data_IF_045137795947
#
_entry.id   IF_045137795947
#
_cell.length_a   1.000
_cell.length_b   1.000
_cell.length_c   1.000
_cell.angle_alpha   90.00
_cell.angle_beta   90.00
_cell.angle_gamma   90.00
#
_symmetry.space_group_name_H-M   'P 1'
#
loop_
_entity.id
_entity.type
_entity.pdbx_description
1 polymer ?
#
# COMPACT_ATOMS: atom_id res chain seq x y z
N UNK A 1 8.83 -12.24 -12.31
CA UNK A 1 8.80 -11.02 -12.34
C UNK A 1 9.67 -10.95 -10.63
N UNK A 2 10.93 -9.91 -10.71
CA UNK A 2 11.19 -9.89 -9.18
C UNK A 2 10.57 -9.61 -8.15
N UNK A 3 9.50 -8.86 -8.31
CA UNK A 3 8.98 -8.39 -6.69
C UNK A 3 7.72 -9.80 -6.72
N UNK A 4 7.31 -10.53 -5.67
CA UNK A 4 5.88 -11.26 -5.35
C UNK A 4 5.14 -10.65 -4.79
N UNK A 5 5.33 -9.80 -3.72
CA UNK A 5 4.38 -9.02 -2.80
C UNK A 5 4.39 -7.32 -2.32
N UNK A 6 3.93 -6.53 -1.91
CA UNK A 6 3.85 -5.55 -1.07
C UNK A 6 3.50 -6.24 0.26
N UNK A 7 4.67 -6.43 0.94
CA UNK A 7 4.61 -7.09 2.40
C UNK A 7 4.54 -6.41 3.58
N UNK A 8 5.15 -4.82 3.22
CA UNK A 8 4.67 -3.99 4.63
C UNK A 8 5.00 -2.11 4.01
N UNK A 9 3.99 -1.61 5.07
CA UNK A 9 4.15 -0.26 4.39
C UNK A 9 4.94 0.62 5.60
N UNK A 10 5.50 1.76 5.59
CA UNK A 10 6.06 2.03 6.68
C UNK A 10 5.48 3.71 6.59
N UNK A 11 5.29 3.97 7.70
CA UNK A 11 4.84 5.41 7.58
C UNK A 11 4.97 6.54 8.57
N UNK A 12 5.45 7.70 8.79
CA UNK A 12 5.57 8.78 9.78
C UNK A 12 4.21 9.49 10.51
N UNK A 13 3.95 9.50 11.44
CA UNK A 13 2.88 10.76 11.68
C UNK A 13 2.71 10.94 13.02
N UNK A 14 2.59 12.46 13.67
CA UNK A 14 2.27 12.75 14.90
C UNK A 14 1.29 12.13 15.51
N UNK A 15 0.30 11.36 14.77
CA UNK A 15 -0.84 10.92 15.50
C UNK A 15 -1.01 9.72 15.36
N UNK A 16 0.54 8.66 15.57
CA UNK A 16 0.70 7.52 15.39
C UNK A 16 0.07 6.72 16.10
N UNK A 17 0.08 6.65 17.46
CA UNK A 17 -0.80 6.38 18.59
C UNK A 17 -2.35 6.31 18.40
N UNK A 18 -2.89 7.15 17.88
CA UNK A 18 -4.35 6.58 17.54
C UNK A 18 -4.79 5.80 16.61
N UNK A 19 -3.85 5.16 16.13
CA UNK A 19 -4.07 3.70 14.93
C UNK A 19 -4.26 2.48 16.30
N UNK A 20 -3.79 2.93 17.54
CA UNK A 20 -3.87 1.74 18.34
C UNK A 20 -5.69 1.58 18.61
N UNK A 21 -6.15 2.48 18.64
CA UNK A 21 -7.95 2.76 18.34
C UNK A 21 -8.39 2.15 17.28
N UNK A 22 -8.35 2.92 16.39
CA UNK A 22 -8.29 3.54 14.62
C UNK A 22 -8.52 1.94 13.69
N UNK A 23 -6.98 1.18 14.10
CA UNK A 23 -7.45 0.21 13.52
C UNK A 23 -7.89 -1.25 13.82
N UNK A 24 -7.89 -1.41 14.93
CA UNK A 24 -8.84 -2.11 15.75
C UNK A 24 -10.08 -2.23 15.66
N UNK A 25 -10.86 -0.83 16.09
CA UNK A 25 -11.65 -0.79 16.33
C UNK A 25 -12.90 -0.33 14.69
N UNK A 26 -12.41 0.15 13.86
CA UNK A 26 -12.95 0.09 12.39
C UNK A 26 -12.49 -0.07 11.56
N UNK A 27 -11.19 -0.85 11.48
CA UNK A 27 -10.79 -1.46 10.26
C UNK A 27 -10.38 -2.94 10.23
N UNK A 28 -10.81 -3.19 12.00
CA UNK A 28 -10.21 -4.84 12.04
C UNK A 28 -9.00 -5.50 12.46
N UNK A 29 -8.27 -4.58 11.95
CA UNK A 29 -6.98 -4.78 12.01
C UNK A 29 -6.43 -5.05 13.68
N UNK A 30 -5.33 -5.85 14.17
CA UNK A 30 -4.30 -6.09 15.31
C UNK A 30 -3.68 -5.51 15.27
N UNK A 31 -3.25 -4.07 16.27
CA UNK A 31 -2.42 -3.16 16.91
C UNK A 31 -1.68 -3.33 17.78
N UNK A 32 -0.44 -3.13 17.95
CA UNK A 32 0.26 -3.32 19.06
C UNK A 32 1.70 -2.10 19.15
N UNK A 33 1.52 -1.52 20.15
CA UNK A 33 3.20 -0.71 20.41
C UNK A 33 4.28 -1.58 20.45
N UNK A 34 5.17 -1.30 19.63
CA UNK A 34 6.49 -1.89 19.61
C UNK A 34 7.05 -1.36 20.59
N UNK A 35 8.20 -1.58 21.05
CA UNK A 35 9.24 -1.19 22.20
C UNK A 35 9.85 0.18 21.56
N UNK A 36 9.81 0.26 20.27
CA UNK A 36 10.69 1.59 19.86
C UNK A 36 9.91 2.71 19.44
N UNK A 37 7.97 2.61 20.04
CA UNK A 37 7.08 3.63 20.26
C UNK A 37 6.46 3.81 19.22
N UNK A 38 6.76 2.66 17.45
CA UNK A 38 5.75 2.45 16.93
C UNK A 38 4.08 2.01 16.68
N UNK A 39 3.64 2.20 16.42
CA UNK A 39 2.13 1.38 16.07
C UNK A 39 2.34 0.35 14.98
N UNK A 40 2.78 -1.09 15.60
CA UNK A 40 2.23 -2.02 14.64
C UNK A 40 0.57 -2.73 13.71
N UNK A 41 0.45 -2.93 12.38
CA UNK A 41 -0.63 -3.17 12.32
C UNK A 41 -0.50 -4.37 11.50
N UNK A 42 -1.44 -5.20 11.88
CA UNK A 42 -1.32 -6.86 11.65
C UNK A 42 -3.23 -6.78 11.10
N UNK A 43 -3.06 -7.44 9.73
CA UNK A 43 -4.23 -8.31 8.76
C UNK A 43 -3.88 -9.64 8.85
N UNK A 44 -2.99 -10.25 8.87
CA UNK A 44 -2.94 -11.71 9.35
C UNK A 44 -1.56 -12.33 10.18
N UNK A 45 -1.00 -13.36 9.76
CA UNK A 45 -0.08 -13.77 10.67
C UNK A 45 1.60 -13.64 10.39
N UNK A 46 1.63 -12.26 9.70
CA UNK A 46 3.37 -11.71 9.63
C UNK A 46 2.75 -10.67 10.70
N UNK A 47 4.81 -10.50 11.51
CA UNK A 47 4.69 -9.66 12.79
C UNK A 47 3.86 -8.53 12.39
N UNK A 48 3.82 -7.55 11.10
CA UNK A 48 3.07 -6.37 11.00
C UNK A 48 2.96 -6.35 9.22
N UNK A 49 2.24 -5.52 8.67
CA UNK A 49 1.87 -4.81 7.40
C UNK A 49 1.56 -3.52 7.22
N UNK A 50 1.58 -2.61 8.24
CA UNK A 50 1.92 -1.44 8.40
C UNK A 50 2.13 -1.09 9.38
N UNK A 51 3.46 -0.27 9.55
CA UNK A 51 3.91 0.29 10.55
C UNK A 51 4.05 1.91 10.41
N UNK A 52 3.31 2.35 11.98
CA UNK A 52 2.89 3.51 12.12
C UNK A 52 4.15 4.69 12.92
N UNK A 53 5.00 5.42 12.32
CA UNK A 53 6.52 5.40 13.33
C UNK A 53 5.75 6.89 13.85
N UNK A 54 6.26 7.47 15.30
CA UNK A 54 5.74 8.48 15.84
C UNK A 54 7.10 9.38 15.01
N UNK A 55 6.53 10.41 14.66
CA UNK A 55 7.46 12.08 14.26
C UNK A 55 6.56 13.03 13.50
N UNK A 56 7.15 13.87 13.66
CA UNK A 56 6.68 15.45 12.97
C UNK A 56 5.63 15.65 12.04
N UNK A 57 5.38 14.93 11.25
CA UNK A 57 4.92 15.19 10.04
C UNK A 57 4.38 13.74 9.69
N UNK A 58 3.31 13.69 8.31
CA UNK A 58 2.52 12.80 8.06
C UNK A 58 3.20 12.21 6.74
N UNK A 59 4.00 11.53 6.50
CA UNK A 59 4.80 10.62 4.88
C UNK A 59 5.01 9.60 5.05
N UNK A 60 4.94 9.29 3.39
CA UNK A 60 5.38 7.41 3.79
C UNK A 60 6.67 7.64 3.64
N UNK A 61 7.46 6.67 4.38
CA UNK A 61 9.09 6.66 5.29
C UNK A 61 9.66 5.22 3.55
N UNK A 62 8.67 4.35 3.44
CA UNK A 62 8.87 3.23 2.69
C UNK A 62 7.82 2.22 2.11
N UNK A 63 7.84 1.77 0.89
CA UNK A 63 7.16 0.42 0.84
C UNK A 63 8.22 -0.98 0.67
N UNK A 64 7.55 -1.93 1.31
CA UNK A 64 8.57 -3.09 1.18
C UNK A 64 8.40 -4.40 0.27
N UNK A 65 8.77 -4.61 -0.72
CA UNK A 65 8.43 -5.62 -1.34
C UNK A 65 9.25 -7.32 -1.54
N UNK A 66 8.31 -8.03 -1.43
CA UNK A 66 9.17 -9.98 -0.91
C UNK A 66 9.67 -9.78 -2.68
N UNK A 67 10.67 -10.52 -2.62
CA UNK A 67 11.40 -10.94 -3.39
C UNK A 67 11.61 -12.39 -3.57
N UNK A 68 11.31 -12.74 -2.35
CA UNK A 68 11.43 -14.30 -2.24
C UNK A 68 12.57 -15.35 -1.54
N UNK A 69 13.32 -14.73 -1.50
CA UNK A 69 14.71 -15.09 -1.09
C UNK A 69 16.03 -14.21 -0.96
N UNK A 70 16.92 -14.85 -0.33
CA UNK A 70 18.59 -13.90 0.06
C UNK A 70 18.88 -13.90 -1.59
N UNK A 71 19.15 -15.08 -2.34
CA UNK A 71 19.68 -14.67 -3.85
C UNK A 71 19.33 -13.48 -4.66
N UNK A 72 17.64 -13.64 -4.42
CA UNK A 72 17.00 -12.60 -5.40
C UNK A 72 17.23 -11.13 -4.78
N UNK A 73 17.40 -11.21 -3.62
CA UNK A 73 17.87 -9.62 -2.80
C UNK A 73 19.41 -9.32 -3.80
N UNK A 74 20.45 -10.10 -4.21
CA UNK A 74 21.64 -10.45 -4.10
C UNK A 74 21.31 -9.97 -5.29
N UNK A 75 20.51 -10.64 -6.49
CA UNK A 75 20.08 -10.16 -7.69
C UNK A 75 19.52 -8.96 -8.28
N UNK A 76 19.02 -8.59 -7.58
CA UNK A 76 18.32 -7.17 -7.12
C UNK A 76 19.41 -6.27 -7.42
N UNK A 77 20.27 -6.17 -6.27
CA UNK A 77 21.52 -5.49 -5.97
C UNK A 77 22.66 -5.41 -7.00
N UNK A 78 22.60 -6.36 -7.70
CA UNK A 78 23.53 -6.47 -8.98
C UNK A 78 23.06 -5.92 -10.05
N UNK A 79 21.59 -5.60 -10.16
CA UNK A 79 20.83 -5.04 -11.07
C UNK A 79 20.56 -3.44 -10.92
N UNK A 80 21.11 -3.21 -9.47
CA UNK A 80 20.76 -1.76 -9.26
C UNK A 80 22.07 -1.09 -9.70
N UNK A 81 23.35 -1.91 -9.60
CA UNK A 81 24.64 -1.32 -9.69
C UNK A 81 24.95 -1.26 -11.54
N UNK A 82 24.52 -2.69 -11.71
CA UNK A 82 24.27 -2.23 -13.16
C UNK A 82 24.26 -1.16 -13.63
N UNK A 83 22.81 -1.08 -13.37
CA UNK A 83 21.93 0.20 -14.06
C UNK A 83 22.21 1.28 -13.25
N UNK A 84 23.53 1.65 -12.78
CA UNK A 84 23.79 2.75 -11.83
C UNK A 84 22.79 3.46 -10.98
N UNK A 85 21.91 2.79 -10.61
CA UNK A 85 21.01 2.83 -9.10
C UNK A 85 21.61 2.85 -7.57
N UNK A 86 21.80 3.87 -7.08
CA UNK A 86 22.11 3.55 -5.79
C UNK A 86 21.58 2.86 -4.91
N UNK A 87 21.98 2.18 -3.91
CA UNK A 87 21.38 1.06 -2.72
C UNK A 87 21.86 1.33 -2.08
N UNK A 88 21.48 0.90 -0.78
CA UNK A 88 21.79 0.49 0.40
C UNK A 88 21.38 -1.18 1.14
N UNK A 89 22.32 -1.46 1.50
CA UNK A 89 21.87 -2.86 1.98
C UNK A 89 21.60 -2.88 3.64
N UNK A 90 20.34 -3.45 4.16
CA UNK A 90 19.55 -2.84 5.32
C UNK A 90 20.61 -3.64 6.38
N UNK A 91 20.51 -2.89 7.69
CA UNK A 91 21.47 -3.56 8.99
C UNK A 91 20.58 -4.60 9.78
N UNK A 92 21.38 -4.91 10.69
CA UNK A 92 20.21 -5.62 10.94
C UNK A 92 19.85 -5.54 12.09
N UNK A 93 19.58 -3.95 12.70
CA UNK A 93 18.37 -3.59 13.45
C UNK A 93 17.40 -3.20 12.71
N UNK A 94 17.89 -2.17 11.12
CA UNK A 94 16.49 -2.36 10.57
C UNK A 94 15.76 -3.29 9.96
N UNK A 95 16.57 -4.41 9.69
CA UNK A 95 15.92 -6.03 9.31
C UNK A 95 14.83 -6.48 10.88
N UNK A 96 15.83 -6.76 12.00
CA UNK A 96 15.04 -6.79 13.00
C UNK A 96 13.27 -5.68 12.99
N UNK A 97 14.14 -4.01 13.04
CA UNK A 97 12.27 -3.45 13.18
C UNK A 97 11.10 -3.79 11.85
N UNK A 98 11.95 -4.38 10.79
CA UNK A 98 11.18 -4.67 9.21
C UNK A 98 10.03 -6.47 9.99
N UNK A 99 10.67 -6.77 10.44
CA UNK A 99 10.49 -7.72 10.74
C UNK A 99 11.24 -9.16 9.66
N UNK A 100 12.26 -8.87 8.90
CA UNK A 100 12.57 -9.29 7.97
C UNK A 100 14.10 -9.99 8.22
N UNK A 101 14.69 -11.11 7.29
CA UNK A 101 16.18 -11.57 7.16
C UNK A 101 16.82 -10.92 6.67
N UNK A 102 16.27 -9.53 5.61
CA UNK A 102 17.41 -9.04 4.64
C UNK A 102 16.71 -8.35 3.58
N UNK A 103 17.23 -7.35 3.46
CA UNK A 103 16.83 -6.14 2.17
C UNK A 103 18.03 -5.16 1.97
N UNK A 104 17.61 -4.72 0.38
CA UNK A 104 18.14 -3.80 -0.16
C UNK A 104 17.41 -2.44 0.28
N UNK A 105 17.58 -1.26 0.07
CA UNK A 105 16.73 0.31 0.00
C UNK A 105 17.36 0.71 -1.36
N UNK A 106 16.24 1.15 -2.05
CA UNK A 106 16.38 2.44 -2.72
C UNK A 106 15.73 3.30 -3.23
N UNK A 107 16.03 4.41 -3.54
CA UNK A 107 14.75 5.49 -3.99
C UNK A 107 14.28 5.33 -5.58
N UNK A 108 12.88 5.31 -5.79
CA UNK A 108 12.56 5.89 -6.82
C UNK A 108 12.80 7.40 -7.47
N UNK A 109 12.98 7.54 -8.52
CA UNK A 109 12.75 9.02 -9.76
C UNK A 109 12.43 10.34 -8.69
N UNK A 110 11.07 9.81 -7.73
CA UNK A 110 10.80 10.94 -7.24
C UNK A 110 11.30 11.14 -5.70
N UNK A 111 12.05 10.04 -5.47
CA UNK A 111 12.32 10.07 -4.13
C UNK A 111 11.73 9.22 -2.71
N UNK A 112 10.87 8.78 -3.45
CA UNK A 112 10.07 7.65 -2.88
C UNK A 112 10.80 6.22 -2.31
N UNK A 113 10.85 5.89 -1.29
CA UNK A 113 12.01 4.79 -1.27
C UNK A 113 10.91 3.24 -1.25
N UNK A 114 11.45 2.50 -1.56
CA UNK A 114 11.77 1.38 -1.99
C UNK A 114 12.40 0.32 -1.30
N UNK A 115 11.84 -0.83 -0.51
CA UNK A 115 12.41 -2.00 0.07
C UNK A 115 12.75 -3.34 -0.72
N UNK A 116 13.45 -3.56 -1.29
CA UNK A 116 13.18 -4.99 -1.70
C UNK A 116 13.85 -6.04 -0.85
N UNK A 117 12.88 -7.13 0.01
CA UNK A 117 13.19 -7.81 0.83
C UNK A 117 13.16 -9.12 0.99
N UNK A 118 13.51 -10.23 1.85
CA UNK A 118 12.83 -11.76 1.69
C UNK A 118 12.72 -12.10 3.55
N UNK A 119 11.88 -13.19 3.48
CA UNK A 119 12.09 -13.74 4.82
C UNK A 119 11.34 -13.13 6.30
N UNK A 120 9.91 -12.47 5.47
CA UNK A 120 9.19 -12.12 6.61
C UNK A 120 8.80 -13.24 7.66
N UNK A 121 9.11 -12.52 8.94
CA UNK A 121 8.47 -12.91 10.32
C UNK A 121 6.97 -13.04 9.95
N UNK A 122 7.06 -14.75 10.05
CA UNK A 122 5.27 -15.26 10.09
C UNK A 122 5.19 -16.50 11.69
N UNK A 123 4.17 -16.07 12.32
CA UNK A 123 3.82 -16.88 13.42
C UNK A 123 1.95 -16.94 12.87
N UNK A 124 2.22 -18.74 12.74
CA UNK A 124 0.92 -19.24 11.64
C UNK A 124 -0.03 -18.90 13.09
N UNK A 125 -1.56 -19.02 12.62
CA UNK A 125 -2.61 -18.85 13.71
C UNK A 125 -2.51 -17.64 14.92
N UNK A 126 -1.52 -16.23 14.41
CA UNK A 126 -0.91 -15.86 16.21
C UNK A 126 -2.15 -14.44 15.75
N UNK A 127 -2.56 -14.61 14.62
CA UNK A 127 -3.39 -12.84 13.98
C UNK A 127 -4.92 -13.04 15.34
N UNK A 128 -5.23 -11.58 15.41
CA UNK A 128 -6.51 -11.30 16.14
C UNK A 128 -7.07 -10.41 15.95
N UNK A 129 -8.33 -10.61 15.18
CA UNK A 129 -8.54 -8.80 14.54
C UNK A 129 -9.34 -8.10 15.77
N UNK A 130 -9.43 -7.26 15.38
CA UNK A 130 -9.78 -6.05 16.53
C UNK A 130 -11.07 -5.44 16.94
N UNK A 131 -11.94 -6.83 16.20
CA UNK A 131 -12.79 -6.69 15.78
C UNK A 131 -14.06 -8.06 15.46
N UNK A 132 -15.02 -8.96 15.23
CA UNK A 132 -15.50 -9.28 14.56
C UNK A 132 -15.83 -9.00 13.44
N UNK A 133 -14.70 -9.67 12.23
CA UNK A 133 -14.76 -9.96 10.74
C UNK A 133 -14.42 -11.38 10.03
N UNK A 134 -14.18 -11.03 8.74
CA UNK A 134 -14.75 -12.56 7.88
C UNK A 134 -12.76 -12.27 7.88
N UNK A 135 -12.07 -11.49 7.91
CA UNK A 135 -10.52 -11.83 7.71
C UNK A 135 -10.08 -10.81 6.17
N UNK A 136 -8.92 -10.92 6.11
CA UNK A 136 -8.12 -9.87 4.78
C UNK A 136 -7.60 -11.09 3.84
N UNK A 137 -7.42 -10.37 2.71
CA UNK A 137 -7.13 -11.19 1.65
C UNK A 137 -5.80 -10.87 0.91
N UNK A 138 -4.95 -12.00 1.85
CA UNK A 138 -3.44 -11.62 1.78
C UNK A 138 -2.78 -12.31 1.08
N UNK A 139 -2.06 -13.43 1.74
CA UNK A 139 -1.54 -14.78 1.21
C UNK A 139 -0.81 -14.40 0.02
N UNK A 140 -0.62 -14.89 -1.35
CA UNK A 140 0.14 -14.85 -2.14
C UNK A 140 0.21 -13.31 -2.94
N UNK A 141 -1.36 -12.53 -2.51
CA UNK A 141 -1.56 -11.16 -2.84
C UNK A 141 -1.09 -10.09 -2.25
N UNK A 142 -0.31 -10.72 -0.57
CA UNK A 142 0.28 -9.50 -0.15
C UNK A 142 -0.50 -8.56 0.82
N UNK A 143 0.01 -7.35 1.19
CA UNK A 143 -1.03 -6.67 2.01
C UNK A 143 -2.29 -6.05 1.60
N UNK A 144 -1.94 -5.86 -0.26
CA UNK A 144 -3.18 -4.89 -0.61
C UNK A 144 -2.54 -3.97 -1.53
N UNK A 145 -2.77 -2.85 -1.64
CA UNK A 145 -1.82 -1.62 -2.49
C UNK A 145 -1.65 -0.46 -1.90
N UNK A 146 -0.40 -0.19 -2.81
CA UNK A 146 -0.41 1.84 -2.57
C UNK A 146 -0.50 2.57 -3.97
N UNK A 147 -1.40 3.44 -3.61
CA UNK A 147 -1.38 4.84 -5.07
C UNK A 147 -0.16 5.95 -4.27
N UNK A 148 0.65 6.29 -5.38
CA UNK A 148 1.44 7.39 -5.07
C UNK A 148 1.39 8.30 -5.88
N UNK A 149 1.30 9.10 -5.25
CA UNK A 149 1.80 10.87 -5.99
C UNK A 149 3.09 10.57 -6.50
N UNK A 150 3.22 11.07 -7.99
CA UNK A 150 4.24 11.35 -8.94
C UNK A 150 4.65 12.69 -9.70
N UNK A 151 5.27 13.16 -9.39
CA UNK A 151 5.98 15.00 -10.67
C UNK A 151 5.74 14.37 -11.82
N UNK A 152 6.18 12.74 -12.42
CA UNK A 152 6.38 12.55 -13.60
C UNK A 152 6.02 10.76 -13.67
N UNK A 153 4.84 10.71 -14.18
CA UNK A 153 4.32 9.65 -13.88
C UNK A 153 4.74 8.73 -15.87
N UNK A 154 5.95 9.53 -16.70
CA UNK A 154 6.27 8.30 -17.53
C UNK A 154 7.14 8.14 -16.92
N UNK A 155 8.13 8.69 -16.04
CA UNK A 155 9.77 7.95 -15.41
C UNK A 155 9.29 7.24 -14.63
N UNK A 156 8.33 7.56 -13.51
CA UNK A 156 7.61 6.34 -12.69
C UNK A 156 7.58 5.10 -13.06
N UNK A 157 6.97 5.15 -14.53
CA UNK A 157 7.05 4.17 -15.50
C UNK A 157 7.82 3.06 -15.36
N UNK A 158 8.65 4.08 -16.01
CA UNK A 158 9.79 3.45 -16.82
C UNK A 158 10.81 2.93 -15.88
N UNK A 159 10.35 3.01 -14.03
CA UNK A 159 11.48 2.77 -12.82
C UNK A 159 10.62 0.87 -12.61
N UNK A 160 9.06 1.65 -12.47
CA UNK A 160 8.36 0.39 -11.96
C UNK A 160 8.61 -0.83 -12.83
N UNK A 161 8.63 -0.71 -14.49
CA UNK A 161 8.84 -1.83 -15.03
C UNK A 161 10.11 -2.28 -15.28
N UNK A 162 10.62 -1.03 -15.54
CA UNK A 162 12.41 -1.32 -16.26
C UNK A 162 13.26 -1.49 -14.80
N UNK A 163 12.64 -1.70 -13.77
CA UNK A 163 13.99 -1.79 -12.59
C UNK A 163 13.16 -2.55 -11.44
N UNK A 164 11.65 -2.53 -11.16
CA UNK A 164 11.08 -3.63 -10.42
C UNK A 164 10.09 -4.73 -11.12
N UNK A 165 10.29 -4.70 -12.04
CA UNK A 165 9.22 -5.81 -12.86
C UNK A 165 8.26 -5.75 -12.83
N UNK A 166 7.50 -4.53 -12.65
CA UNK A 166 5.69 -4.68 -12.55
C UNK A 166 5.23 -4.96 -13.48
N UNK A 167 4.32 -5.80 -13.86
CA UNK A 167 3.28 -5.10 -14.96
C UNK A 167 2.48 -4.39 -15.15
N UNK A 168 2.32 -3.78 -15.64
CA UNK A 168 0.82 -2.75 -16.24
C UNK A 168 -0.79 -3.73 -16.36
N UNK A 169 -1.27 -3.26 -15.66
CA UNK A 169 -2.70 -3.73 -15.29
C UNK A 169 -3.89 -3.19 -15.89
N UNK A 170 -3.91 -1.47 -16.16
CA UNK A 170 -4.68 -0.75 -16.93
C UNK A 170 -4.80 0.75 -16.72
N UNK A 171 -5.18 1.40 -16.90
CA UNK A 171 -5.04 2.81 -16.91
C UNK A 171 -6.57 3.82 -17.25
N UNK A 172 -6.60 4.37 -16.14
CA UNK A 172 -7.67 5.66 -15.85
C UNK A 172 -7.28 6.71 -16.27
N UNK A 173 -8.33 7.47 -17.46
CA UNK A 173 -7.87 8.65 -17.73
C UNK A 173 -9.30 9.55 -17.49
N UNK A 174 -9.25 10.95 -16.38
CA UNK A 174 -10.24 11.64 -16.15
C UNK A 174 -9.79 12.98 -15.88
N UNK A 175 -10.03 13.67 -14.47
CA UNK A 175 -9.34 14.51 -14.11
C UNK A 175 -7.96 14.85 -13.60
N UNK A 176 -8.00 13.26 -13.09
CA UNK A 176 -6.75 12.45 -12.91
C UNK A 176 -6.62 11.32 -13.41
N UNK A 177 -5.27 11.53 -13.63
CA UNK A 177 -5.00 10.24 -14.66
C UNK A 177 -4.45 8.91 -13.42
N UNK A 178 -4.64 7.37 -13.71
CA UNK A 178 -4.15 6.48 -12.61
C UNK A 178 -3.59 5.49 -13.62
N UNK A 179 -2.73 5.24 -13.21
CA UNK A 179 -1.64 4.25 -13.59
C UNK A 179 -1.55 2.78 -12.98
N UNK A 180 -2.10 1.33 -13.31
CA UNK A 180 -2.19 0.70 -12.76
C UNK A 180 -1.09 -0.76 -12.55
N UNK A 181 -0.74 -1.01 -11.59
CA UNK A 181 0.40 -2.48 -12.03
C UNK A 181 0.49 -3.23 -10.72
N UNK A 182 0.72 -5.07 -11.61
CA UNK A 182 0.63 -5.97 -10.21
C UNK A 182 1.99 -6.39 -10.81
N UNK A 183 2.22 -7.59 -9.56
CA UNK A 183 3.68 -8.22 -9.55
C UNK A 183 2.71 -9.60 -9.15
N UNK A 184 1.64 -9.82 -8.86
CA UNK A 184 0.91 -10.82 -8.37
C UNK A 184 -0.04 -10.77 -8.83
N UNK A 185 -1.00 -12.07 -8.82
CA UNK A 185 -2.92 -12.10 -9.09
C UNK A 185 -3.65 -11.01 -8.59
N UNK A 186 -3.15 -9.96 -7.53
CA UNK A 186 -3.94 -8.40 -7.30
C UNK A 186 -3.77 -7.78 -8.45
N UNK A 187 -5.12 -7.34 -8.72
CA UNK A 187 -5.29 -6.42 -10.12
C UNK A 187 -4.16 -5.15 -9.73
N UNK A 188 -3.72 -5.28 -8.84
CA UNK A 188 -2.62 -4.26 -9.22
C UNK A 188 -1.77 -4.21 -7.19
N UNK A 189 -0.49 -3.78 -7.43
CA UNK A 189 0.20 -3.41 -5.77
C UNK A 189 0.53 -2.32 -5.69
N UNK A 190 0.73 -1.79 -6.64
CA UNK A 190 0.77 -0.60 -6.77
C UNK A 190 0.00 0.38 -7.86
N UNK A 191 -0.55 1.51 -7.84
CA UNK A 191 -0.49 2.88 -9.13
C UNK A 191 -0.46 3.77 -9.04
N UNK A 192 0.10 4.81 -9.78
CA UNK A 192 0.65 6.16 -10.13
C UNK A 192 -0.29 7.29 -10.24
N UNK A 193 -0.55 8.41 -9.75
CA UNK A 193 -1.35 9.22 -10.19
C UNK A 193 -0.13 10.47 -10.05
N UNK A 194 -0.23 10.85 -11.68
CA UNK A 194 0.28 12.58 -12.15
C UNK A 194 0.18 13.76 -10.59
N UNK A 195 1.39 14.56 -10.16
CA UNK A 195 1.23 15.61 -9.56
C UNK A 195 1.99 16.09 -9.65
N UNK A 196 2.34 17.08 -10.48
CA UNK A 196 3.32 17.88 -10.71
C UNK A 196 3.62 19.05 -9.60
N UNK A 197 4.83 18.55 -9.22
CA UNK A 197 5.88 19.25 -8.08
C UNK A 197 5.82 18.19 -6.70
N UNK A 198 4.89 17.36 -6.49
CA UNK A 198 4.51 16.89 -5.35
C UNK A 198 4.43 15.16 -5.39
N UNK A 199 5.06 14.94 -4.56
CA UNK A 199 5.35 13.01 -4.53
C UNK A 199 4.27 12.63 -2.91
N UNK A 200 4.41 11.48 -3.14
CA UNK A 200 4.04 10.63 -1.60
C UNK A 200 2.67 9.69 -2.01
N UNK A 201 1.97 9.28 -0.63
CA UNK A 201 1.28 8.02 -0.44
C UNK A 201 0.01 8.91 -0.24
N UNK A 202 -0.81 8.35 -1.08
CA UNK A 202 -2.46 8.94 -1.75
C UNK A 202 -3.15 8.05 -0.67
N UNK A 203 -3.13 6.69 -0.94
CA UNK A 203 -3.77 5.98 -0.03
C UNK A 203 -2.95 4.11 -0.05
N UNK A 204 -3.53 3.79 1.07
CA UNK A 204 -3.45 2.28 0.80
C UNK A 204 -4.60 1.28 1.20
N UNK A 205 -4.26 0.06 0.16
CA UNK A 205 -5.95 -0.50 -0.13
C UNK A 205 -5.68 -2.07 0.77
N UNK A 206 -6.51 -2.13 1.53
CA UNK A 206 -6.31 -3.10 2.56
C UNK A 206 -7.84 -3.97 1.46
N UNK A 207 -7.95 -5.50 1.60
CA UNK A 207 -9.28 -6.42 0.87
C UNK A 207 -9.35 -7.05 1.81
N UNK A 208 -10.86 -7.18 2.29
CA UNK A 208 -11.44 -8.06 3.13
C UNK A 208 -12.23 -9.26 2.51
N UNK A 209 -12.99 -10.17 3.31
CA UNK A 209 -13.33 -11.30 2.38
C UNK A 209 -14.66 -11.59 2.13
N UNK A 210 -14.57 -10.64 3.07
CA UNK A 210 -16.65 -10.00 3.28
C UNK A 210 -17.41 -8.54 2.59
N UNK A 211 -18.36 -8.68 1.92
CA UNK A 211 -19.05 -7.44 1.53
C UNK A 211 -19.88 -6.36 3.22
N UNK A 212 -20.11 -7.46 3.89
CA UNK A 212 -20.38 -7.12 5.06
C UNK A 212 -19.56 -6.39 6.04
N UNK A 213 -18.34 -6.96 5.64
CA UNK A 213 -17.36 -6.42 6.64
C UNK A 213 -16.50 -4.59 6.14
N UNK A 214 -16.70 -4.43 5.13
CA UNK A 214 -17.32 -3.30 4.32
C UNK A 214 -18.29 -2.38 4.58
N UNK A 215 -19.07 -3.18 4.73
CA UNK A 215 -20.45 -2.46 5.16
C UNK A 215 -20.15 -2.11 6.71
N UNK A 216 -19.93 -2.93 7.48
CA UNK A 216 -19.46 -2.55 8.64
C UNK A 216 -18.78 -1.63 9.16
N UNK A 217 -17.79 -1.67 8.37
CA UNK A 217 -16.52 -0.78 8.47
C UNK A 217 -16.80 0.65 7.80
N UNK A 218 -17.68 1.04 7.02
CA UNK A 218 -18.47 2.11 6.21
C UNK A 218 -19.58 2.21 7.73
N UNK A 219 -20.27 1.93 8.09
CA UNK A 219 -20.96 2.12 9.38
C UNK A 219 -20.42 2.62 10.42
N UNK A 220 -20.15 1.86 10.92
CA UNK A 220 -18.66 2.36 11.76
C UNK A 220 -18.02 3.93 11.82
N UNK A 221 -17.56 3.86 10.71
CA UNK A 221 -17.09 5.36 9.89
C UNK A 221 -18.34 6.46 10.36
N UNK A 222 -19.40 6.04 9.38
CA UNK A 222 -20.90 7.22 9.60
C UNK A 222 -21.30 7.64 11.51
N UNK A 223 -21.30 6.49 12.08
CA UNK A 223 -21.47 6.18 13.35
C UNK A 223 -20.65 7.15 14.29
N UNK A 224 -19.33 7.40 14.09
CA UNK A 224 -18.33 7.81 14.70
C UNK A 224 -17.80 8.95 14.34
N UNK A 225 -18.37 9.91 13.65
CA UNK A 225 -17.53 10.88 12.75
C UNK A 225 -16.73 10.94 12.08
N UNK A 226 -15.88 9.67 11.78
CA UNK A 226 -14.60 9.58 10.87
C UNK A 226 -14.55 9.89 9.25
N UNK A 227 -13.78 10.95 9.09
CA UNK A 227 -14.09 11.49 7.67
C UNK A 227 -13.95 10.46 6.67
N UNK A 228 -14.84 10.60 6.25
CA UNK A 228 -14.54 9.99 4.41
C UNK A 228 -13.88 10.75 3.39
N UNK A 229 -13.36 9.91 2.85
CA UNK A 229 -12.71 11.11 1.53
C UNK A 229 -13.93 10.08 0.38
N UNK A 230 -14.11 9.37 -0.14
CA UNK A 230 -14.86 8.90 -1.21
C UNK A 230 -15.78 7.36 -0.80
N UNK A 231 -17.53 7.91 -0.52
CA UNK A 231 -18.23 7.22 -0.71
C UNK A 231 -18.11 6.00 -1.11
N UNK A 232 -19.38 4.87 -0.27
CA UNK A 232 -18.95 3.42 -1.16
C UNK A 232 -19.47 3.99 -2.72
N UNK A 233 -18.38 2.74 -3.44
CA UNK A 233 -18.54 2.67 -4.76
C UNK A 233 -17.76 1.37 -5.39
N UNK A 234 -18.29 1.26 -6.65
CA UNK A 234 -17.37 -0.22 -7.53
C UNK A 234 -16.74 0.66 -8.43
N UNK A 235 -15.47 -0.09 -8.67
CA UNK A 235 -14.05 0.12 -9.13
C UNK A 235 -14.45 -0.10 -11.08
N UNK A 236 -14.28 0.40 -12.26
CA UNK A 236 -14.50 -0.37 -13.30
C UNK A 236 -13.41 -0.80 -13.57
N UNK A 237 -12.03 -1.08 -13.29
CA UNK A 237 -11.29 -1.81 -13.72
C UNK A 237 -11.23 -2.91 -12.56
N UNK A 238 -10.29 -2.26 -11.36
CA UNK A 238 -10.58 -3.65 -10.85
C UNK A 238 -12.37 -4.47 -10.40
N UNK A 239 -12.98 -4.04 -10.70
CA UNK A 239 -14.74 -4.15 -10.01
C UNK A 239 -14.64 -4.45 -8.43
N UNK A 240 -13.54 -3.79 -7.78
CA UNK A 240 -13.78 -3.87 -6.56
C UNK A 240 -14.84 -2.61 -5.88
N UNK A 241 -15.59 -3.51 -4.76
CA UNK A 241 -16.38 -2.27 -4.05
C UNK A 241 -15.45 -2.21 -2.86
N UNK A 242 -15.31 -1.05 -2.76
CA UNK A 242 -14.17 0.03 -1.79
C UNK A 242 -15.30 1.65 -1.25
N UNK A 243 -14.48 1.97 -0.61
CA UNK A 243 -14.91 3.37 0.43
C UNK A 243 -13.56 3.78 0.70
N UNK A 244 -13.15 5.15 0.24
CA UNK A 244 -11.97 5.53 1.18
C UNK A 244 -12.27 6.23 2.76
N UNK A 245 -11.38 6.20 3.83
CA UNK A 245 -11.42 6.74 4.88
C UNK A 245 -10.35 7.28 5.35
N UNK A 246 -10.18 8.11 5.57
CA UNK A 246 -9.35 9.32 6.18
C UNK A 246 -8.64 8.97 7.42
N UNK A 247 -7.04 8.41 7.58
CA UNK A 247 -6.52 7.85 8.59
C UNK A 247 -5.84 9.08 9.78
N UNK A 248 -5.91 8.66 10.60
CA UNK A 248 -5.18 9.28 11.96
C UNK A 248 -3.88 10.18 11.32
N UNK A 249 -3.05 9.43 10.42
CA UNK A 249 -1.54 10.02 9.81
C UNK A 249 -2.26 10.33 7.88
N UNK A 250 -3.60 11.09 7.74
CA UNK A 250 -3.90 11.94 6.87
C UNK A 250 -4.03 11.67 5.73
N UNK A 251 -2.94 10.12 5.45
CA UNK A 251 -3.56 9.54 4.13
C UNK A 251 -4.78 8.61 4.33
N UNK A 252 -4.91 8.16 2.81
CA UNK A 252 -6.65 7.27 2.95
C UNK A 252 -6.06 5.86 2.90
N UNK A 253 -7.06 4.94 3.94
CA UNK A 253 -7.24 3.62 3.75
C UNK A 253 -8.42 3.82 2.73
N UNK A 254 -8.51 3.06 1.57
CA UNK A 254 -9.11 2.06 0.71
C UNK A 254 -9.55 1.00 1.47
N UNK A 255 -10.75 0.72 1.58
CA UNK A 255 -11.37 -0.51 2.21
C UNK A 255 -11.97 -1.66 1.99
N UNK A 256 -11.61 -2.73 0.79
CA UNK A 256 -12.51 -3.07 0.10
C UNK A 256 -12.90 -4.48 -0.22
N UNK A 257 -13.62 -4.99 -1.22
CA UNK A 257 -13.95 -6.22 -1.49
C UNK A 257 -13.89 -6.91 -2.88
N UNK A 258 -13.52 -8.17 -3.16
CA UNK A 258 -14.16 -8.43 -4.16
C UNK A 258 -13.41 -7.86 -5.65
N UNK A 259 -12.23 -7.81 -5.32
CA UNK A 259 -11.45 -7.11 -6.66
C UNK A 259 -11.08 -8.66 -7.67
N UNK A 260 -11.60 -8.39 -8.70
CA UNK A 260 -10.76 -8.92 -9.47
C UNK A 260 -9.18 -9.46 -9.69
N UNK A 261 -8.80 -10.93 -10.32
CA UNK A 261 -7.82 -11.44 -9.94
C UNK A 261 -6.78 -11.07 -11.68
N UNK A 262 -5.53 -10.84 -11.53
CA UNK A 262 -4.75 -10.88 -12.76
C UNK A 262 -4.28 -12.61 -13.32
N UNK A 263 -4.94 -13.16 -14.25
CA UNK A 263 -3.97 -13.83 -15.01
C UNK A 263 -3.10 -13.18 -16.25
N UNK A 264 -1.86 -13.55 -15.91
CA UNK A 264 -0.77 -12.92 -16.82
C UNK A 264 -0.99 -13.75 -17.89
N UNK A 265 -1.61 -14.92 -18.28
CA UNK A 265 -1.77 -15.74 -19.90
C UNK A 265 -3.17 -14.86 -20.71
N UNK A 266 -3.81 -14.86 -19.62
CA UNK A 266 -5.27 -14.23 -20.68
C UNK A 266 -5.41 -12.54 -20.23
N UNK A 267 -4.65 -11.94 -19.09
CA UNK A 267 -5.32 -10.88 -18.75
C UNK A 267 -4.88 -9.56 -19.89
N UNK A 268 -5.68 -8.58 -20.48
CA UNK A 268 -5.80 -7.83 -21.44
C UNK A 268 -5.72 -6.42 -20.97
N UNK A 269 -4.61 -5.71 -21.11
CA UNK A 269 -4.87 -4.46 -20.43
C UNK A 269 -5.23 -3.33 -21.12
N UNK A 270 -6.59 -2.34 -20.24
CA UNK A 270 -7.06 -1.46 -21.03
C UNK A 270 -7.44 -0.33 -20.24
N UNK A 271 -7.99 0.45 -21.00
CA UNK A 271 -8.35 1.75 -20.54
C UNK A 271 -9.25 2.23 -20.42
N UNK A 272 -9.76 3.27 -19.41
CA UNK A 272 -11.12 3.73 -19.03
C UNK A 272 -11.25 4.96 -18.89
N UNK A 273 -12.56 5.84 -19.48
CA UNK A 273 -13.16 7.31 -19.29
C UNK A 273 -13.12 7.49 -17.73
N UNK A 274 -13.36 6.63 -17.11
CA UNK A 274 -13.98 6.69 -15.82
C UNK A 274 -13.17 6.17 -14.23
N UNK A 275 -13.67 6.47 -13.15
CA UNK A 275 -12.67 5.43 -12.04
C UNK A 275 -13.72 4.33 -11.65
N UNK A 276 -15.15 4.53 -11.79
CA UNK A 276 -16.20 4.15 -11.16
C UNK A 276 -17.44 3.66 -12.06
N UNK A 277 -17.86 2.45 -11.27
CA UNK A 277 -19.01 2.32 -12.27
C UNK A 277 -20.02 2.67 -11.83
N UNK A 278 -19.94 2.53 -10.54
CA UNK A 278 -21.59 3.53 -9.30
C UNK A 278 -20.76 3.86 -7.94
N UNK A 279 -21.18 5.14 -7.47
CA UNK A 279 -20.41 5.14 -6.23
C UNK A 279 -19.76 6.27 -6.46
N UNK A 280 -18.49 6.01 -5.35
CA UNK A 280 -17.34 6.76 -4.92
C UNK A 280 -17.53 8.47 -5.12
N UNK A 281 -18.30 9.15 -4.50
CA UNK A 281 -18.45 10.30 -4.59
C UNK A 281 -17.29 10.82 -3.52
N UNK A 282 -16.32 11.72 -4.39
CA UNK A 282 -15.61 12.75 -3.25
C UNK A 282 -16.45 13.47 -2.40
N UNK A 283 -16.14 13.37 -0.95
CA UNK A 283 -16.45 14.10 0.23
C UNK A 283 -15.65 14.82 0.53
N UNK A 284 -14.59 14.52 0.51
CA UNK A 284 -13.06 15.19 1.60
C UNK A 284 -13.08 16.88 0.72
N UNK A 285 -12.51 17.28 1.86
CA UNK A 285 -12.59 18.80 1.28
C UNK A 285 -11.17 19.26 0.89
N UNK A 286 -10.23 18.31 1.62
CA UNK A 286 -8.56 18.56 1.65
C UNK A 286 -8.13 16.95 1.15
N UNK A 287 -6.60 17.54 0.22
CA UNK A 287 -6.27 16.72 -0.33
C UNK A 287 -5.85 15.42 0.56
N UNK A 288 -5.34 14.29 0.42
CA UNK A 288 -4.54 13.11 1.32
C UNK A 288 -3.38 13.98 2.09
N UNK A 289 -2.94 13.99 3.64
CA UNK A 289 -2.07 14.21 4.43
C UNK A 289 -0.84 13.75 4.12
N UNK A 290 -0.16 12.53 3.42
CA UNK A 290 0.70 12.07 3.65
C UNK A 290 1.53 11.98 2.42
N UNK A 291 1.18 13.83 1.76
CA UNK A 291 1.71 14.08 0.32
C UNK A 291 3.05 15.19 0.27
N UNK A 292 3.71 15.38 0.09
CA UNK A 292 5.06 16.50 0.26
C UNK A 292 5.47 16.81 -0.81
N UNK A 293 6.37 17.99 -1.02
CA UNK A 293 7.04 18.69 -2.08
C UNK A 293 7.78 17.48 -2.82
N UNK A 294 7.61 17.40 -3.90
CA UNK A 294 8.98 16.96 -4.89
C UNK A 294 10.29 17.12 -4.52
N UNK A 295 11.04 17.24 -4.26
CA UNK A 295 12.69 17.49 -3.66
C UNK A 295 13.66 16.90 -5.43
N UNK A 296 13.64 18.05 -6.34
CA UNK A 296 14.61 18.28 -7.49
C UNK A 296 15.61 17.85 -7.31
#
# INVERSE_FOLDING_TARGET
MLVKALGYVGVESPDAKEWLEFGPEVLGMEAVEAASGSVLLRIDDADHRIAVHHGDRNRMLYAGWDVGSEEAVEAAGELLHRQGIGFEVGTEEDCAARGVLGFVTLSDPSGLRHELFYGQKVVPGSFRPGRAISGFVTGAQGLGHVVLATPDLAQADRFLRGVLGFKKSDEIYTFMDLWFYHCNPRHHSIALTPMPGVRGLHHVMVEVQSLDDVGMAYDLCMSRNIPLSMTLGRHVNDRMVSFYVRTPSGFDIEYGWDAVTVDEETWTVAQYDRPSVWGHQMVAQTPPGALEAATT
#
